data_IF_428993562969
#
_entry.id   IF_428993562969
#
_cell.length_a   1.000
_cell.length_b   1.000
_cell.length_c   1.000
_cell.angle_alpha   90.00
_cell.angle_beta   90.00
_cell.angle_gamma   90.00
#
_symmetry.space_group_name_H-M   'P 1'
#
loop_
_entity.id
_entity.type
_entity.pdbx_description
1 polymer ?
#
# COMPACT_ATOMS: atom_id res chain seq x y z
N UNK A 1 -2.97 18.58 -0.50
CA UNK A 1 -2.02 16.95 -0.43
C UNK A 1 -1.02 17.13 -1.49
N UNK A 2 -1.61 17.43 -2.88
CA UNK A 2 -0.23 16.91 -3.86
C UNK A 2 0.74 17.81 -3.82
N UNK A 3 0.56 18.89 -3.55
CA UNK A 3 1.95 19.57 -3.11
C UNK A 3 2.63 19.57 -2.35
N UNK A 4 1.72 19.36 -1.46
CA UNK A 4 2.80 18.81 0.11
C UNK A 4 3.77 17.64 -0.31
N UNK A 5 2.97 16.61 -0.93
CA UNK A 5 3.63 15.16 -1.15
C UNK A 5 4.69 15.55 -2.43
N UNK A 6 4.44 16.41 -3.20
CA UNK A 6 5.78 16.43 -4.25
C UNK A 6 6.95 17.54 -3.79
N UNK A 7 6.37 18.43 -2.32
CA UNK A 7 7.51 18.95 -1.89
C UNK A 7 8.58 18.04 -1.27
N UNK A 8 7.82 17.12 -0.58
CA UNK A 8 8.61 16.20 0.43
C UNK A 8 9.61 15.25 -0.74
N UNK A 9 8.44 14.53 -1.47
CA UNK A 9 9.22 13.44 -2.25
C UNK A 9 9.42 13.83 -3.62
N UNK A 10 9.14 14.77 -4.51
CA UNK A 10 9.20 14.73 -5.63
C UNK A 10 8.23 13.75 -6.33
N UNK A 11 8.53 14.18 -8.10
CA UNK A 11 7.38 13.58 -9.05
C UNK A 11 6.27 12.64 -8.17
N UNK A 12 5.39 13.55 -8.10
CA UNK A 12 3.88 13.21 -7.76
C UNK A 12 3.12 13.32 -9.09
N UNK A 13 2.53 12.37 -9.23
CA UNK A 13 1.55 12.36 -10.47
C UNK A 13 0.43 12.92 -10.26
N UNK A 14 -0.18 11.97 -8.89
CA UNK A 14 -1.48 12.24 -8.95
C UNK A 14 -1.65 11.99 -7.66
N UNK A 15 -2.81 12.83 -6.83
CA UNK A 15 -2.78 12.74 -5.72
C UNK A 15 -4.60 13.09 -5.16
N UNK A 16 -5.37 12.07 -4.28
CA UNK A 16 -7.17 11.75 -4.77
C UNK A 16 -6.86 11.54 -3.42
N UNK A 17 -8.16 12.35 -2.45
CA UNK A 17 -8.86 11.73 -1.30
C UNK A 17 -9.57 11.18 -1.37
N UNK A 18 -9.76 9.93 -0.58
CA UNK A 18 -10.74 9.02 -0.56
C UNK A 18 -11.95 8.92 0.13
N UNK A 19 -13.10 9.19 -1.00
CA UNK A 19 -14.76 9.50 -1.16
C UNK A 19 -15.38 8.24 -0.69
N UNK A 20 -16.58 8.14 -0.21
CA UNK A 20 -17.32 7.17 0.09
C UNK A 20 -18.10 7.14 -1.47
N UNK A 21 -18.18 6.06 -2.06
CA UNK A 21 -18.49 5.55 -3.65
C UNK A 21 -20.15 6.67 -4.39
N UNK A 22 -20.73 6.65 -2.64
CA UNK A 22 -22.60 6.82 -2.97
C UNK A 22 -22.49 8.35 -2.73
N UNK A 23 -22.00 8.40 -1.16
CA UNK A 23 -22.11 9.73 -0.55
C UNK A 23 -21.43 11.15 -0.90
N UNK A 24 -20.15 10.76 -1.61
CA UNK A 24 -19.14 11.18 -2.06
C UNK A 24 -18.44 11.79 -0.63
N UNK A 25 -18.66 11.64 0.55
CA UNK A 25 -17.87 12.32 1.64
C UNK A 25 -16.91 11.33 1.84
N UNK A 26 -15.42 12.67 2.52
CA UNK A 26 -14.21 12.16 2.82
C UNK A 26 -14.05 11.12 4.02
N UNK A 27 -13.27 9.73 3.68
CA UNK A 27 -13.12 8.73 4.68
C UNK A 27 -11.99 9.29 5.53
N UNK A 28 -11.35 9.79 5.31
CA UNK A 28 -9.87 10.85 6.24
C UNK A 28 -9.10 10.00 5.36
N UNK A 29 -8.92 9.45 4.43
CA UNK A 29 -7.95 8.62 3.78
C UNK A 29 -7.64 9.63 2.34
N UNK A 30 -6.58 8.95 1.61
CA UNK A 30 -5.87 9.79 0.37
C UNK A 30 -4.73 8.79 0.22
N UNK A 31 -4.64 8.55 -1.49
CA UNK A 31 -3.89 8.30 -2.23
C UNK A 31 -2.77 9.24 -3.04
N UNK A 32 -1.98 8.73 -3.10
CA UNK A 32 -0.76 9.22 -3.88
C UNK A 32 0.22 8.55 -4.69
N UNK A 33 0.05 9.03 -6.13
CA UNK A 33 1.25 8.38 -6.83
C UNK A 33 2.36 8.94 -7.35
N UNK A 34 3.71 8.50 -7.76
CA UNK A 34 4.56 8.90 -7.72
C UNK A 34 5.35 8.33 -9.85
N UNK A 35 5.66 9.61 -9.98
CA UNK A 35 6.13 9.20 -11.36
C UNK A 35 7.71 7.88 -11.42
N UNK A 36 7.74 7.79 -10.13
CA UNK A 36 9.53 7.24 -9.79
C UNK A 36 9.04 6.48 -8.83
N UNK A 37 10.03 5.33 -8.79
CA UNK A 37 9.92 4.53 -7.41
C UNK A 37 10.95 4.92 -6.45
N UNK A 38 11.66 5.71 -6.68
CA UNK A 38 12.70 6.84 -5.73
C UNK A 38 11.64 7.58 -4.63
N UNK A 39 11.09 7.99 -5.06
CA UNK A 39 10.00 9.01 -4.47
C UNK A 39 8.95 8.36 -3.40
N UNK A 40 8.71 6.74 -4.56
CA UNK A 40 7.67 6.25 -3.46
C UNK A 40 8.60 5.49 -2.69
N UNK A 41 9.78 4.87 -2.73
CA UNK A 41 10.57 4.44 -1.73
C UNK A 41 10.96 5.45 -0.32
N UNK A 42 11.31 6.70 -0.76
CA UNK A 42 11.16 7.74 0.24
C UNK A 42 10.12 7.90 1.20
N UNK A 43 8.96 7.99 0.36
CA UNK A 43 7.34 8.18 0.77
C UNK A 43 7.32 7.10 2.18
N UNK A 44 7.02 5.67 1.63
CA UNK A 44 7.20 4.48 2.72
C UNK A 44 7.82 4.44 3.73
N UNK A 45 9.48 4.59 3.79
CA UNK A 45 10.29 5.01 4.28
C UNK A 45 10.31 6.09 5.99
N UNK A 46 9.75 7.08 5.42
CA UNK A 46 9.14 8.06 6.24
C UNK A 46 8.00 7.16 7.63
N UNK A 47 7.36 6.70 6.62
CA UNK A 47 6.32 5.65 7.49
C UNK A 47 5.22 7.02 8.12
N UNK A 48 5.32 7.82 8.44
CA UNK A 48 4.47 9.36 8.77
C UNK A 48 4.95 10.47 8.46
N UNK A 49 4.20 10.98 7.99
CA UNK A 49 4.30 12.16 7.19
C UNK A 49 3.50 13.54 8.25
N UNK A 50 3.96 14.46 8.36
CA UNK A 50 3.34 15.48 9.16
C UNK A 50 2.76 16.53 7.83
N UNK A 51 1.66 16.54 7.76
CA UNK A 51 0.50 17.25 6.81
C UNK A 51 0.24 19.29 7.25
N UNK A 52 0.84 19.89 7.04
CA UNK A 52 1.14 21.32 7.86
C UNK A 52 0.37 22.25 6.70
N UNK A 53 -1.09 22.67 6.39
CA UNK A 53 -1.34 23.92 6.03
C UNK A 53 -2.50 24.70 6.68
N UNK A 54 -2.33 26.21 6.65
CA UNK A 54 -3.04 26.94 7.20
C UNK A 54 -3.23 26.48 9.02
N UNK A 55 -4.68 26.24 9.10
CA UNK A 55 -4.48 25.90 10.72
C UNK A 55 -4.27 24.31 10.72
N UNK A 56 -4.45 23.14 10.14
CA UNK A 56 -4.19 21.67 9.53
C UNK A 56 -2.57 21.42 9.99
N UNK A 57 -2.97 20.62 10.82
CA UNK A 57 -1.54 20.29 11.54
C UNK A 57 -1.98 18.78 11.60
N UNK A 58 -1.67 17.92 11.10
CA UNK A 58 -2.18 16.75 11.07
C UNK A 58 -1.08 14.99 10.99
N UNK A 59 -0.83 14.42 11.33
CA UNK A 59 0.55 13.78 11.02
C UNK A 59 -0.50 12.29 10.40
N UNK A 60 -0.38 12.18 9.42
CA UNK A 60 -0.67 10.82 8.90
C UNK A 60 0.19 10.24 8.46
N UNK A 61 -0.22 8.63 8.60
CA UNK A 61 0.48 7.42 8.44
C UNK A 61 0.40 7.05 6.80
N UNK A 62 1.62 6.52 6.15
CA UNK A 62 2.12 6.28 4.68
C UNK A 62 2.09 4.70 4.68
N UNK A 63 1.40 4.08 4.33
CA UNK A 63 1.12 2.82 3.79
C UNK A 63 1.10 2.39 2.37
N UNK A 64 1.98 1.32 1.74
CA UNK A 64 1.81 0.82 0.42
C UNK A 64 0.19 0.45 -0.05
N UNK A 65 -0.01 0.95 -1.38
CA UNK A 65 -0.93 0.62 -1.68
C UNK A 65 -1.04 -1.12 -2.57
N UNK A 66 -2.11 -1.58 -1.95
CA UNK A 66 -1.69 -3.02 -2.21
C UNK A 66 -2.84 -3.43 -3.57
N UNK A 67 -2.26 -4.01 -4.73
CA UNK A 67 -3.25 -4.67 -5.75
C UNK A 67 -3.08 -6.31 -5.62
N UNK A 68 -4.94 -6.37 -6.20
CA UNK A 68 -5.02 -8.06 -5.84
C UNK A 68 -4.84 -9.03 -6.93
N UNK A 69 -4.35 -8.51 -7.88
CA UNK A 69 -3.69 -9.11 -9.10
C UNK A 69 -2.57 -8.95 -9.84
N UNK A 70 -1.88 -9.32 -8.84
CA UNK A 70 -0.06 -9.37 -9.08
C UNK A 70 0.59 -10.49 -8.78
N UNK A 71 1.35 -10.91 -9.96
CA UNK A 71 1.72 -12.37 -9.54
C UNK A 71 3.17 -11.93 -8.73
N UNK A 72 3.59 -13.24 -8.42
CA UNK A 72 4.71 -13.07 -7.43
C UNK A 72 6.15 -12.63 -8.40
N UNK A 73 6.65 -11.62 -7.11
CA UNK A 73 7.59 -10.91 -8.57
C UNK A 73 8.93 -11.73 -8.72
N UNK A 74 9.34 -12.61 -7.54
CA UNK A 74 10.32 -13.65 -7.78
C UNK A 74 10.06 -15.04 -8.95
N UNK A 75 9.00 -15.39 -8.99
CA UNK A 75 8.71 -16.44 -9.78
C UNK A 75 7.77 -16.10 -10.97
N UNK A 76 7.04 -15.03 -11.02
CA UNK A 76 6.06 -14.40 -11.74
C UNK A 76 4.71 -15.88 -12.36
N UNK A 77 4.57 -16.69 -11.12
CA UNK A 77 3.67 -17.76 -10.98
C UNK A 77 4.11 -19.07 -11.14
N UNK A 78 5.26 -18.70 -11.77
CA UNK A 78 6.27 -20.44 -12.05
C UNK A 78 5.99 -21.92 -10.84
N UNK A 79 5.90 -20.75 -9.66
CA UNK A 79 6.00 -22.02 -8.43
C UNK A 79 4.28 -22.30 -7.85
N UNK A 80 3.55 -21.41 -8.36
CA UNK A 80 2.38 -21.50 -7.33
C UNK A 80 0.94 -21.39 -8.87
N UNK A 81 1.49 -22.03 -9.68
CA UNK A 81 0.51 -22.76 -10.94
C UNK A 81 -0.32 -20.84 -11.37
N UNK A 82 0.35 -20.43 -11.67
CA UNK A 82 0.09 -19.05 -11.97
C UNK A 82 -0.95 -18.42 -11.43
N UNK A 83 -1.27 -18.57 -10.67
CA UNK A 83 -1.84 -18.01 -9.19
C UNK A 83 -1.55 -16.66 -8.90
N UNK A 84 -2.14 -15.81 -8.82
CA UNK A 84 -1.90 -14.04 -7.96
C UNK A 84 -1.45 -14.88 -6.93
N UNK A 85 0.04 -13.69 -6.65
CA UNK A 85 0.51 -13.55 -5.10
C UNK A 85 -0.38 -13.25 -3.85
N UNK A 86 -0.59 -13.76 -2.94
CA UNK A 86 -1.61 -13.75 -1.58
C UNK A 86 -0.89 -12.80 -1.12
N UNK A 87 0.57 -12.27 -0.75
CA UNK A 87 0.95 -11.51 0.07
C UNK A 87 2.13 -10.04 -0.77
N UNK A 88 1.96 -9.40 -0.01
CA UNK A 88 3.20 -7.83 -0.02
C UNK A 88 3.78 -8.01 1.31
N UNK A 89 5.03 -7.81 0.93
CA UNK A 89 5.86 -7.31 1.75
C UNK A 89 6.07 -5.91 2.14
N UNK A 90 5.60 -5.11 3.08
CA UNK A 90 5.85 -3.99 3.26
C UNK A 90 6.61 -2.99 3.83
N UNK A 91 8.08 -3.80 4.03
CA UNK A 91 9.46 -3.67 4.41
C UNK A 91 10.26 -3.01 3.36
N UNK A 92 10.79 -2.14 3.01
CA UNK A 92 11.82 -1.53 2.20
C UNK A 92 12.83 -2.15 1.68
N UNK A 93 13.09 -3.43 2.00
CA UNK A 93 13.92 -4.28 1.59
C UNK A 93 13.53 -4.83 0.71
N UNK A 94 11.90 -5.18 0.69
CA UNK A 94 11.54 -6.19 0.20
C UNK A 94 10.46 -5.07 -1.33
N UNK A 95 9.65 -4.52 -0.69
CA UNK A 95 8.70 -3.77 -1.13
C UNK A 95 7.73 -4.44 -2.64
N UNK A 96 7.47 -6.00 -2.38
CA UNK A 96 7.50 -6.72 -3.34
C UNK A 96 6.07 -7.57 -2.68
N UNK A 97 5.99 -8.36 -4.20
CA UNK A 97 4.22 -9.56 -4.14
C UNK A 97 5.25 -10.96 -4.09
N UNK A 98 4.30 -11.81 -3.12
CA UNK A 98 5.08 -13.00 -3.20
C UNK A 98 4.44 -14.24 -2.95
N UNK A 99 4.34 -15.78 -3.78
CA UNK A 99 3.32 -16.53 -3.91
C UNK A 99 3.90 -17.33 -2.30
N UNK A 100 3.10 -18.31 -2.10
CA UNK A 100 3.52 -18.95 -0.39
C UNK A 100 5.02 -19.64 -0.28
N UNK A 101 5.31 -19.97 -1.18
CA UNK A 101 6.73 -21.05 -1.26
C UNK A 101 7.87 -19.80 -1.77
N UNK A 102 7.71 -18.62 -2.24
CA UNK A 102 8.29 -17.85 -2.36
C UNK A 102 9.08 -16.90 -1.10
N UNK A 103 7.69 -16.83 -0.41
CA UNK A 103 7.63 -15.93 0.46
C UNK A 103 8.06 -16.73 1.63
N UNK A 104 8.53 -17.81 2.17
CA UNK A 104 8.77 -18.92 2.68
C UNK A 104 10.06 -19.07 2.76
N UNK A 105 10.68 -19.32 1.42
CA UNK A 105 12.03 -18.86 1.40
C UNK A 105 13.05 -17.97 1.26
N UNK A 106 12.17 -16.80 1.10
CA UNK A 106 12.80 -15.32 1.35
C UNK A 106 12.98 -15.03 2.82
N UNK A 107 12.00 -15.12 3.32
CA UNK A 107 11.77 -14.28 4.78
C UNK A 107 11.81 -15.52 6.24
N UNK A 108 12.83 -16.43 5.32
CA UNK A 108 13.32 -17.37 6.50
C UNK A 108 15.08 -17.07 6.40
N UNK A 109 15.69 -16.24 5.62
CA UNK A 109 16.78 -15.83 5.99
C UNK A 109 16.94 -15.02 6.57
N UNK A 110 17.93 -14.31 7.22
CA UNK A 110 18.09 -14.49 8.55
C UNK A 110 18.70 -12.64 7.63
N UNK A 111 17.73 -11.66 8.75
CA UNK A 111 17.64 -10.28 8.22
C UNK A 111 15.97 -10.03 7.91
N UNK A 112 15.53 -10.57 7.79
CA UNK A 112 13.84 -10.86 6.84
C UNK A 112 12.69 -11.49 7.93
N UNK A 113 13.34 -12.54 8.72
CA UNK A 113 12.26 -13.20 9.53
C UNK A 113 11.67 -12.66 10.04
N UNK A 114 12.04 -11.13 10.77
CA UNK A 114 10.66 -10.53 11.30
C UNK A 114 10.04 -9.35 10.89
N UNK A 115 9.63 -9.91 9.31
CA UNK A 115 8.76 -9.00 8.11
C UNK A 115 7.40 -9.83 8.62
N UNK A 116 6.71 -9.13 8.31
CA UNK A 116 5.17 -9.69 8.29
C UNK A 116 4.45 -9.73 6.91
N UNK A 117 3.97 -10.49 6.24
CA UNK A 117 2.96 -10.87 4.81
C UNK A 117 1.75 -9.22 5.31
N UNK A 118 1.46 -8.42 4.21
CA UNK A 118 0.21 -8.40 3.97
C UNK A 118 -0.37 -8.96 3.42
N UNK A 119 -1.82 -9.03 3.88
CA UNK A 119 -2.95 -10.03 2.89
C UNK A 119 -3.25 -9.23 3.07
N UNK A 120 -4.32 -8.81 2.02
CA UNK A 120 -5.16 -8.31 1.45
C UNK A 120 -6.68 -8.92 1.80
N UNK A 121 -7.46 -9.18 2.58
CA UNK A 121 -8.61 -9.46 3.01
C UNK A 121 -9.07 -9.32 1.57
N UNK A 122 -9.92 -10.36 0.80
CA UNK A 122 -10.46 -10.22 -0.49
C UNK A 122 -11.45 -9.00 -0.16
N UNK A 123 -11.80 -7.88 -1.10
CA UNK A 123 -13.01 -6.78 -0.95
C UNK A 123 -14.01 -7.52 -1.38
N UNK A 124 -14.37 -8.55 -0.77
CA UNK A 124 -15.59 -9.49 -0.58
C UNK A 124 -15.88 -9.81 0.87
N UNK A 125 -16.12 -8.73 1.68
CA UNK A 125 -16.81 -8.90 2.77
C UNK A 125 -18.35 -8.29 2.24
N UNK A 126 -19.32 -8.75 1.87
CA UNK A 126 -20.88 -8.17 2.02
C UNK A 126 -20.56 -6.69 3.05
N UNK A 127 -21.45 -5.88 2.74
CA UNK A 127 -21.23 -5.08 3.40
C UNK A 127 -22.10 -5.63 4.85
N UNK A 128 -21.97 -5.39 5.85
CA UNK A 128 -23.29 -5.59 6.84
C UNK A 128 -24.63 -5.04 6.57
N UNK A 129 -25.66 -5.96 6.14
CA UNK A 129 -26.58 -4.48 5.29
C UNK A 129 -26.83 -3.65 6.31
N UNK A 130 -27.26 -2.49 5.55
CA UNK A 130 -27.65 -0.74 6.22
C UNK A 130 -28.49 -1.31 7.35
N UNK A 131 -28.34 -0.93 8.42
CA UNK A 131 -29.24 -0.99 9.79
C UNK A 131 -30.54 -0.43 8.99
N UNK A 132 -31.81 -1.12 9.07
CA UNK A 132 -33.02 -0.38 9.41
C UNK A 132 -33.04 0.17 10.29
N UNK A 133 -33.87 1.30 10.13
CA UNK A 133 -35.05 2.30 10.84
C UNK A 133 -36.30 2.68 9.93
#
# INVERSE_FOLDING_TARGET
LALIMDRLYGGVCYAGIDTDPELKYPKGAGRVAFSNQQSYIKAISARFVQLQHNEIDKRVEVKPYVLDNQMCDECQGARCGGKFAPFFCANVTCLQYYCEQCWVQIHSRHGREFHKPLVKEGTDRPRPALYRW
#
